data_IF_472445955613
#
_entry.id   IF_472445955613
#
_cell.length_a   1.000
_cell.length_b   1.000
_cell.length_c   1.000
_cell.angle_alpha   90.00
_cell.angle_beta   90.00
_cell.angle_gamma   90.00
#
_symmetry.space_group_name_H-M   'P 1'
#
loop_
_entity.id
_entity.type
_entity.pdbx_description
1 polymer ?
#
# COMPACT_ATOMS: atom_id res chain seq x y z
N UNK A 1 3.40 41.78 -16.66
CA UNK A 1 3.24 39.99 -16.48
C UNK A 1 4.32 39.79 -15.61
N UNK A 2 4.26 38.91 -14.28
CA UNK A 2 5.55 38.25 -14.09
C UNK A 2 5.74 38.38 -12.63
N UNK A 3 4.59 38.63 -11.83
CA UNK A 3 4.73 37.82 -10.00
C UNK A 3 4.28 36.20 -10.21
N UNK A 4 3.42 35.72 -11.28
CA UNK A 4 3.61 34.35 -11.19
C UNK A 4 4.79 33.23 -11.83
N UNK A 5 5.84 34.39 -12.54
CA UNK A 5 6.63 33.64 -13.80
C UNK A 5 7.51 32.95 -12.43
N UNK A 6 8.51 33.45 -11.71
CA UNK A 6 8.98 32.47 -10.37
C UNK A 6 8.13 31.44 -10.25
N UNK A 7 7.06 31.39 -9.70
CA UNK A 7 6.35 30.68 -8.71
C UNK A 7 5.95 29.60 -9.62
N UNK A 8 5.94 29.64 -10.90
CA UNK A 8 5.40 28.71 -11.92
C UNK A 8 7.29 27.98 -12.06
N UNK A 9 8.16 28.43 -12.30
CA UNK A 9 9.18 27.95 -12.07
C UNK A 9 9.73 26.89 -11.03
N UNK A 10 9.62 27.36 -9.77
CA UNK A 10 9.79 27.46 -8.48
C UNK A 10 8.79 25.78 -8.71
N UNK A 11 7.32 25.71 -8.97
CA UNK A 11 6.80 24.26 -9.18
C UNK A 11 7.73 23.43 -10.08
N UNK A 12 8.23 23.82 -11.52
CA UNK A 12 8.48 23.14 -12.32
C UNK A 12 9.50 22.24 -11.80
N UNK A 13 10.40 22.99 -11.59
CA UNK A 13 12.07 22.30 -11.25
C UNK A 13 11.54 21.55 -9.70
N UNK A 14 10.50 21.86 -9.20
CA UNK A 14 10.16 20.84 -7.23
C UNK A 14 9.57 19.57 -8.28
N UNK A 15 8.56 19.45 -8.84
CA UNK A 15 8.46 18.63 -10.04
C UNK A 15 9.24 17.44 -10.70
N UNK A 16 10.44 18.41 -11.14
CA UNK A 16 11.54 17.98 -11.82
C UNK A 16 12.50 17.11 -11.05
N UNK A 17 12.41 17.52 -10.02
CA UNK A 17 13.63 17.25 -8.82
C UNK A 17 12.77 16.10 -8.07
N UNK A 18 11.32 15.86 -7.57
CA UNK A 18 10.49 14.89 -7.20
C UNK A 18 10.86 13.57 -8.64
N UNK A 19 10.62 14.11 -9.89
CA UNK A 19 10.71 13.22 -10.53
C UNK A 19 12.62 12.07 -10.51
N UNK A 20 12.94 13.14 -10.83
CA UNK A 20 14.57 12.38 -11.16
C UNK A 20 14.79 11.47 -9.85
N UNK A 21 14.41 11.93 -8.98
CA UNK A 21 14.81 11.46 -7.48
C UNK A 21 13.86 10.65 -6.90
N UNK A 22 12.70 10.11 -7.95
CA UNK A 22 11.99 9.06 -7.52
C UNK A 22 11.39 9.44 -6.32
N UNK A 23 11.20 10.58 -6.15
CA UNK A 23 10.18 11.02 -4.89
C UNK A 23 8.36 10.39 -4.85
N UNK A 24 7.85 9.94 -4.42
CA UNK A 24 6.64 10.05 -4.52
C UNK A 24 6.10 10.66 -3.21
N UNK A 25 4.84 11.03 -2.96
CA UNK A 25 3.82 11.97 -2.05
C UNK A 25 2.38 10.78 -1.56
N UNK A 26 3.02 10.00 -0.73
CA UNK A 26 1.49 9.23 -0.49
C UNK A 26 0.48 10.51 0.55
N UNK A 27 -0.73 10.06 0.43
CA UNK A 27 -1.84 11.27 0.71
C UNK A 27 -2.77 10.62 1.37
N UNK A 28 -2.56 9.09 1.55
CA UNK A 28 -3.78 8.27 2.09
C UNK A 28 -3.12 7.44 3.07
N UNK A 29 -3.90 7.45 4.46
CA UNK A 29 -4.11 6.90 5.96
C UNK A 29 -3.39 5.96 5.74
N UNK A 30 -3.27 4.73 5.06
CA UNK A 30 -2.45 3.24 5.17
C UNK A 30 -1.05 3.17 5.24
N UNK A 31 -0.42 4.50 5.13
CA UNK A 31 0.71 4.74 4.79
C UNK A 31 0.68 6.49 5.95
N UNK A 32 2.35 6.17 6.88
CA UNK A 32 2.33 7.90 7.37
C UNK A 32 1.78 8.73 5.91
N UNK A 33 1.60 9.93 5.97
CA UNK A 33 1.25 10.77 5.07
C UNK A 33 2.48 11.62 4.88
N UNK A 34 3.26 11.87 3.64
CA UNK A 34 4.57 12.23 3.53
C UNK A 34 5.32 11.51 2.16
N UNK A 35 6.57 11.86 1.79
CA UNK A 35 7.17 11.83 0.99
C UNK A 35 8.48 10.81 0.79
N UNK A 36 8.37 9.91 0.07
CA UNK A 36 9.14 8.70 0.22
C UNK A 36 9.54 8.43 -1.11
N UNK A 37 10.80 8.32 -1.08
CA UNK A 37 12.02 8.08 -1.75
C UNK A 37 12.15 6.36 -2.57
N UNK A 38 11.85 6.28 -3.84
CA UNK A 38 12.54 4.67 -4.39
C UNK A 38 13.81 4.23 -3.71
N UNK A 39 13.90 3.37 -3.71
CA UNK A 39 15.16 2.52 -3.02
C UNK A 39 15.66 1.73 -4.64
N UNK A 40 16.93 1.45 -4.44
CA UNK A 40 17.59 1.43 -5.33
C UNK A 40 17.88 -0.61 -5.73
N UNK A 41 16.63 -0.82 -5.25
CA UNK A 41 16.57 -2.55 -4.99
C UNK A 41 15.42 -3.53 -6.11
N UNK A 42 16.23 -4.33 -6.37
CA UNK A 42 14.45 -5.50 -7.14
C UNK A 42 14.01 -5.90 -6.27
N UNK A 43 15.01 -6.96 -5.01
CA UNK A 43 14.60 -7.59 -4.10
C UNK A 43 13.64 -6.60 -3.41
N UNK A 44 12.64 -7.30 -2.96
CA UNK A 44 10.99 -7.29 -2.13
C UNK A 44 11.18 -8.61 -0.95
N UNK A 45 11.44 -7.94 0.36
CA UNK A 45 10.73 -8.66 1.58
C UNK A 45 9.91 -8.03 2.73
N UNK A 46 9.48 -9.04 3.41
CA UNK A 46 8.66 -8.70 4.22
C UNK A 46 8.92 -7.46 5.26
N UNK A 47 8.22 -6.50 5.37
CA UNK A 47 8.65 -5.51 6.12
C UNK A 47 9.34 -4.00 5.23
N UNK A 48 9.10 -4.00 3.92
CA UNK A 48 9.44 -3.42 2.61
C UNK A 48 8.80 -2.50 2.89
N UNK A 49 8.50 -1.20 1.95
CA UNK A 49 7.29 -0.56 1.90
C UNK A 49 7.46 -0.47 -0.12
N UNK A 50 6.10 -0.80 -0.60
CA UNK A 50 5.82 -1.25 -1.76
C UNK A 50 5.12 -0.25 -2.64
N UNK A 51 5.14 0.91 -3.23
CA UNK A 51 4.49 1.33 -4.72
C UNK A 51 3.89 0.18 -5.30
N UNK A 52 2.77 -0.20 -5.30
CA UNK A 52 1.96 -0.75 -6.36
C UNK A 52 0.75 -0.19 -7.37
N UNK A 53 0.73 -0.71 -8.59
CA UNK A 53 -0.22 -0.99 -9.92
C UNK A 53 -1.27 -2.01 -9.45
N UNK A 54 -2.50 -1.54 -8.83
CA UNK A 54 -3.18 -2.46 -8.96
C UNK A 54 -3.86 -2.93 -10.07
N UNK A 55 -4.40 -4.27 -10.17
CA UNK A 55 -5.54 -5.18 -11.45
C UNK A 55 -6.28 -4.12 -11.99
N UNK A 56 -6.51 -4.21 -13.08
CA UNK A 56 -7.49 -3.47 -13.63
C UNK A 56 -8.90 -3.33 -12.93
N UNK A 57 -9.04 -4.70 -12.50
CA UNK A 57 -10.42 -5.18 -12.07
C UNK A 57 -10.60 -4.45 -10.51
N UNK A 58 -9.28 -4.20 -9.49
CA UNK A 58 -9.67 -3.75 -8.54
C UNK A 58 -9.58 -2.28 -8.77
N UNK A 59 -8.66 -1.76 -9.62
CA UNK A 59 -8.52 -0.40 -10.02
C UNK A 59 -9.63 0.02 -10.15
N UNK A 60 -11.06 -1.05 -10.85
CA UNK A 60 -12.08 -0.38 -11.96
C UNK A 60 -13.00 0.06 -10.32
N UNK A 61 -13.03 -0.76 -9.62
CA UNK A 61 -13.76 -0.65 -8.40
C UNK A 61 -13.12 0.55 -7.39
N UNK A 62 -12.03 0.69 -7.10
CA UNK A 62 -11.36 1.68 -6.46
C UNK A 62 -11.32 3.28 -6.87
N UNK A 63 -11.76 3.16 -8.58
CA UNK A 63 -11.77 4.58 -9.09
C UNK A 63 -13.48 5.09 -9.24
N UNK A 64 -14.11 3.60 -9.37
CA UNK A 64 -15.69 4.02 -9.12
C UNK A 64 -16.16 4.33 -7.47
N UNK A 65 -15.58 4.20 -6.32
CA UNK A 65 -16.15 4.35 -5.22
C UNK A 65 -15.06 5.70 -4.66
N UNK A 66 -14.64 5.92 -5.65
CA UNK A 66 -13.41 7.01 -5.24
C UNK A 66 -12.24 6.74 -3.83
N UNK A 67 -11.82 5.71 -3.89
CA UNK A 67 -10.79 4.93 -2.96
C UNK A 67 -9.23 5.62 -3.62
N UNK A 68 -8.95 5.25 -4.82
CA UNK A 68 -8.52 5.85 -5.88
C UNK A 68 -8.20 7.11 -6.87
N UNK A 69 -7.95 8.00 -6.64
CA UNK A 69 -8.16 9.34 -8.06
C UNK A 69 -7.70 8.14 -9.67
N UNK A 70 -7.32 8.87 -10.62
CA UNK A 70 -6.94 8.59 -11.61
C UNK A 70 -5.49 8.57 -11.62
N UNK A 71 -4.80 7.99 -12.42
CA UNK A 71 -3.12 8.26 -12.49
C UNK A 71 -2.78 7.41 -13.38
N UNK A 72 -1.01 7.66 -13.44
CA UNK A 72 0.00 6.84 -13.93
C UNK A 72 -0.18 5.43 -14.44
N UNK A 73 -0.51 3.96 -13.30
CA UNK A 73 -0.61 3.22 -13.50
C UNK A 73 -1.16 2.87 -14.84
N UNK A 74 -0.98 1.63 -15.47
CA UNK A 74 -1.46 1.26 -17.04
C UNK A 74 -3.16 0.33 -16.17
N UNK A 75 -3.24 0.36 -15.02
CA UNK A 75 -5.31 0.20 -14.97
C UNK A 75 -5.85 1.35 -14.51
N UNK A 76 -4.80 2.74 -15.00
CA UNK A 76 -5.96 3.84 -14.96
C UNK A 76 -5.73 5.14 -13.60
N UNK A 77 -5.03 4.04 -12.19
CA UNK A 77 -5.29 4.78 -11.10
C UNK A 77 -3.82 5.14 -10.71
N UNK A 78 -4.13 5.74 -9.31
CA UNK A 78 -2.53 6.37 -8.82
C UNK A 78 -2.33 4.69 -8.32
N UNK A 79 -0.73 4.50 -8.19
CA UNK A 79 0.08 3.66 -7.46
C UNK A 79 -0.55 3.74 -5.63
N UNK A 80 -0.52 3.06 -4.91
CA UNK A 80 -1.15 2.50 -3.71
C UNK A 80 0.44 2.15 -3.05
N UNK A 81 0.67 2.71 -1.79
CA UNK A 81 1.92 2.79 -1.06
C UNK A 81 1.40 1.59 -0.06
N UNK A 82 2.15 0.37 0.32
CA UNK A 82 1.93 -0.44 1.39
C UNK A 82 3.04 -1.23 1.55
N UNK A 83 2.87 -1.85 3.47
CA UNK A 83 3.96 -2.55 3.76
C UNK A 83 3.67 -4.17 3.02
N UNK A 84 4.83 -4.82 2.56
CA UNK A 84 4.86 -6.09 2.25
C UNK A 84 4.84 -6.95 3.48
N UNK A 85 4.02 -7.96 3.76
CA UNK A 85 3.88 -8.37 5.15
C UNK A 85 3.73 -10.02 4.48
N UNK A 86 3.95 -10.45 3.40
CA UNK A 86 4.18 -11.97 2.91
C UNK A 86 4.37 -12.05 1.62
N UNK A 87 5.38 -12.48 1.23
CA UNK A 87 6.14 -13.00 0.34
C UNK A 87 5.57 -14.19 -0.58
N UNK A 88 6.31 -14.80 -1.64
CA UNK A 88 6.41 -16.07 -2.34
C UNK A 88 6.88 -17.06 -1.61
N UNK A 89 6.13 -18.48 -1.74
CA UNK A 89 6.31 -19.42 -0.59
C UNK A 89 5.51 -18.89 1.25
N UNK A 90 5.39 -18.24 1.62
CA UNK A 90 4.46 -17.87 2.73
C UNK A 90 3.45 -18.56 2.78
N UNK A 91 2.66 -19.07 3.97
CA UNK A 91 1.35 -19.31 4.23
C UNK A 91 0.66 -18.55 4.81
N UNK A 92 -0.02 -18.12 4.39
CA UNK A 92 -1.55 -17.07 4.79
C UNK A 92 -2.79 -17.47 5.34
N UNK A 93 -3.20 -16.81 6.43
CA UNK A 93 -4.43 -17.16 6.96
C UNK A 93 -5.28 -15.76 6.79
N UNK A 94 -6.23 -15.68 6.06
CA UNK A 94 -7.25 -14.43 6.56
C UNK A 94 -8.16 -14.77 7.08
N UNK A 95 -8.25 -14.50 7.90
CA UNK A 95 -10.34 -14.71 8.78
C UNK A 95 -10.81 -13.08 8.91
N UNK A 96 -12.02 -12.94 9.79
CA UNK A 96 -12.43 -11.72 9.23
C UNK A 96 -12.11 -10.59 9.98
N UNK A 97 -10.95 -11.04 10.65
CA UNK A 97 -10.07 -9.81 11.91
C UNK A 97 -8.33 -9.84 11.30
N UNK A 98 -8.59 -10.70 11.04
CA UNK A 98 -6.73 -10.81 11.29
C UNK A 98 -6.08 -11.48 9.61
N UNK A 99 -4.60 -10.57 9.45
CA UNK A 99 -4.09 -11.63 8.39
C UNK A 99 -3.14 -12.45 9.87
N UNK A 100 -2.85 -13.69 8.74
CA UNK A 100 -1.82 -14.70 9.72
C UNK A 100 -0.65 -14.83 8.84
N UNK A 101 0.26 -14.19 8.78
CA UNK A 101 1.79 -14.96 7.70
C UNK A 101 2.74 -15.97 8.49
N UNK A 102 2.27 -17.15 8.22
CA UNK A 102 3.04 -17.76 8.63
C UNK A 102 2.73 -18.16 10.43
N UNK A 103 4.06 -17.54 11.32
CA UNK A 103 2.91 -17.09 12.48
C UNK A 103 2.92 -16.02 12.93
N UNK A 104 2.95 -15.05 12.47
CA UNK A 104 3.07 -13.59 12.49
C UNK A 104 1.30 -13.25 12.43
N UNK A 105 1.14 -12.47 13.11
CA UNK A 105 -0.75 -12.18 13.27
C UNK A 105 -0.73 -10.53 12.98
N UNK A 106 -1.31 -10.53 12.34
CA UNK A 106 -1.51 -8.53 11.64
C UNK A 106 -3.00 -8.78 12.01
N UNK A 107 -3.59 -7.39 13.01
CA UNK A 107 -4.99 -6.58 12.95
C UNK A 107 -5.10 -6.58 11.83
N UNK A 108 -6.45 -7.08 11.00
CA UNK A 108 -7.11 -6.75 9.85
C UNK A 108 -8.71 -6.67 9.44
N UNK A 109 -9.48 -6.11 10.50
CA UNK A 109 -10.70 -6.40 10.71
C UNK A 109 -11.42 -6.21 9.04
N UNK A 110 -12.11 -6.32 8.73
CA UNK A 110 -13.18 -6.17 7.83
C UNK A 110 -13.91 -5.06 8.05
N UNK A 111 -14.15 -3.81 7.55
CA UNK A 111 -15.23 -2.52 7.30
C UNK A 111 -16.22 -3.31 6.89
N UNK A 112 -17.77 -3.24 7.26
CA UNK A 112 -19.07 -3.47 6.63
C UNK A 112 -18.82 -2.43 5.63
N UNK A 113 -18.88 -1.05 5.47
CA UNK A 113 -18.93 0.15 5.06
C UNK A 113 -18.17 0.77 4.48
N UNK A 114 -17.62 1.64 3.47
CA UNK A 114 -16.81 2.11 3.27
C UNK A 114 -17.29 3.95 3.62
N UNK A 115 -16.55 4.83 3.35
CA UNK A 115 -16.53 6.49 3.81
C UNK A 115 -18.33 7.17 3.41
N UNK A 116 -18.59 6.15 1.58
CA UNK A 116 -19.83 6.71 1.56
C UNK A 116 -21.08 5.43 1.69
N UNK A 117 -20.88 4.70 2.57
CA UNK A 117 -22.00 3.92 2.86
C UNK A 117 -22.20 2.67 2.46
N UNK A 118 -21.26 2.14 1.25
CA UNK A 118 -21.60 1.10 0.43
C UNK A 118 -20.54 0.01 1.18
N UNK A 119 -21.47 -1.37 0.78
CA UNK A 119 -20.63 -2.23 1.44
C UNK A 119 -19.53 -2.63 0.95
N UNK A 120 -18.34 -3.16 1.53
CA UNK A 120 -17.75 -3.50 1.23
C UNK A 120 -16.91 -4.66 0.44
N UNK A 121 -16.53 -4.25 -0.49
CA UNK A 121 -16.49 -5.32 -1.59
C UNK A 121 -15.20 -6.05 -1.40
N UNK A 122 -15.15 -7.91 -1.21
CA UNK A 122 -14.01 -8.66 -1.20
C UNK A 122 -13.91 -9.70 -2.33
N UNK A 123 -12.74 -8.95 -3.07
CA UNK A 123 -12.43 -10.19 -4.13
C UNK A 123 -11.69 -11.53 -3.92
N UNK A 124 -11.63 -12.27 -2.41
CA UNK A 124 -10.67 -12.83 -2.11
C UNK A 124 -11.67 -13.31 -1.03
N UNK A 125 -11.98 -15.12 -0.68
CA UNK A 125 -12.51 -15.45 0.26
C UNK A 125 -11.40 -15.42 1.68
N UNK A 126 -12.52 -15.34 3.10
CA UNK A 126 -11.00 -15.94 4.07
C UNK A 126 -10.83 -17.59 3.98
N UNK A 127 -10.25 -17.52 4.37
CA UNK A 127 -9.29 -19.65 4.30
C UNK A 127 -7.77 -19.24 4.80
N UNK A 128 -7.25 -20.27 4.43
CA UNK A 128 -5.66 -20.95 4.04
C UNK A 128 -5.39 -20.65 2.88
N UNK A 129 -4.39 -20.47 2.46
CA UNK A 129 -3.63 -19.69 1.52
C UNK A 129 -1.72 -20.28 1.53
N UNK A 130 -1.97 -21.99 1.60
CA UNK A 130 -1.00 -22.71 1.73
C UNK A 130 -0.02 -22.29 0.11
N UNK A 131 1.17 -21.77 0.31
CA UNK A 131 2.68 -21.27 -0.55
C UNK A 131 1.87 -20.05 -1.15
N UNK A 132 1.80 -19.31 -0.76
CA UNK A 132 1.01 -17.99 -1.47
C UNK A 132 2.42 -18.13 -2.55
N UNK A 133 1.91 -17.10 -4.06
CA UNK A 133 2.43 -17.19 -5.48
C UNK A 133 2.94 -15.71 -5.25
N UNK A 134 2.23 -14.58 -4.64
CA UNK A 134 2.53 -13.36 -4.79
C UNK A 134 3.09 -12.39 -3.68
N UNK A 135 2.72 -11.44 -3.34
CA UNK A 135 3.06 -10.58 -2.05
C UNK A 135 1.74 -9.96 -1.31
N UNK A 136 1.79 -10.34 0.03
CA UNK A 136 0.22 -9.40 0.45
C UNK A 136 1.03 -8.47 1.24
N UNK A 137 0.30 -6.80 0.97
CA UNK A 137 0.53 -5.46 0.88
C UNK A 137 -0.32 -5.20 2.13
N UNK A 138 0.04 -4.22 2.80
CA UNK A 138 -0.56 -3.95 4.28
C UNK A 138 -0.71 -2.58 4.79
N UNK A 139 -1.88 -2.21 5.00
CA UNK A 139 -1.74 -0.45 5.38
C UNK A 139 -1.44 -0.51 7.15
N UNK A 140 -0.49 -0.82 7.65
CA UNK A 140 0.28 -0.46 9.16
C UNK A 140 0.48 0.65 9.54
N UNK A 141 -0.14 1.89 8.98
CA UNK A 141 -0.71 3.32 9.71
C UNK A 141 -2.04 3.54 10.24
N UNK A 142 -2.80 2.83 9.25
CA UNK A 142 -4.31 3.00 9.84
C UNK A 142 -4.84 1.68 9.14
N UNK A 143 -4.51 -0.06 9.90
CA UNK A 143 -5.29 -1.12 9.77
C UNK A 143 -6.51 -1.25 9.63
N UNK A 144 -7.41 -0.36 10.40
CA UNK A 144 -8.50 -0.41 10.71
C UNK A 144 -9.23 -0.08 9.14
N UNK A 145 -8.93 1.32 8.59
CA UNK A 145 -9.38 1.88 7.44
C UNK A 145 -8.63 1.32 6.37
N UNK A 146 -7.65 0.59 6.28
CA UNK A 146 -6.97 0.51 4.96
C UNK A 146 -7.11 -0.55 4.29
N UNK A 147 -7.76 -0.32 2.95
CA UNK A 147 -8.00 -1.47 2.09
C UNK A 147 -6.70 -1.97 1.53
N UNK A 148 -6.57 -3.13 1.59
CA UNK A 148 -5.30 -3.62 1.40
C UNK A 148 -5.54 -5.18 0.82
N UNK A 149 -4.32 -6.28 0.79
CA UNK A 149 -4.42 -7.51 0.30
C UNK A 149 -5.74 -8.20 1.04
N UNK A 150 -6.03 -8.00 2.51
CA UNK A 150 -7.23 -8.43 2.75
C UNK A 150 -8.64 -8.51 1.89
N UNK A 151 -8.85 -7.84 1.33
CA UNK A 151 -9.66 -7.13 0.41
C UNK A 151 -9.38 -8.11 -0.93
N UNK A 152 -7.94 -8.14 -1.40
CA UNK A 152 -8.24 -8.30 -3.32
C UNK A 152 -6.97 -9.42 -2.75
N UNK A 153 -6.45 -10.23 -1.90
CA UNK A 153 -5.15 -10.79 -1.98
C UNK A 153 -4.00 -10.47 -2.35
N UNK A 154 -3.17 -11.60 -2.86
CA UNK A 154 -1.92 -11.24 -3.13
C UNK A 154 -1.94 -10.18 -4.11
N UNK A 155 -0.94 -9.49 -4.53
CA UNK A 155 -0.04 -8.83 -5.67
C UNK A 155 0.80 -9.80 -6.77
N UNK A 156 0.73 -9.52 -8.02
CA UNK A 156 2.10 -10.08 -8.46
C UNK A 156 3.24 -9.41 -8.41
N UNK A 157 4.63 -9.67 -8.36
CA UNK A 157 5.07 -9.03 -8.77
C UNK A 157 5.57 -7.70 -9.85
N UNK A 158 4.97 -8.00 -11.13
CA UNK A 158 5.13 -7.30 -11.73
C UNK A 158 4.27 -5.84 -11.99
N UNK A 159 3.00 -5.78 -10.61
CA UNK A 159 2.39 -5.19 -10.15
C UNK A 159 3.27 -4.00 -9.32
N UNK A 160 4.45 -4.49 -9.01
CA UNK A 160 4.89 -3.77 -7.42
C UNK A 160 6.26 -2.97 -9.10
N UNK A 161 5.95 -1.14 -8.72
CA UNK A 161 6.60 -0.55 -9.33
C UNK A 161 8.07 -0.12 -8.22
N UNK A 162 8.31 -0.29 -7.30
CA UNK A 162 9.50 0.23 -6.85
C UNK A 162 9.53 -1.01 -4.76
N UNK A 163 10.59 -0.75 -4.53
CA UNK A 163 10.53 -0.31 -2.90
C UNK A 163 10.95 1.04 -2.64
N UNK A 164 9.97 1.42 -1.54
CA UNK A 164 10.45 2.85 -0.97
C UNK A 164 10.49 3.18 0.45
N UNK A 165 11.39 4.17 0.69
CA UNK A 165 11.73 4.48 2.19
C UNK A 165 10.59 5.73 2.42
N UNK A 166 10.96 5.91 3.55
CA UNK A 166 10.20 7.63 3.80
C UNK A 166 11.29 8.33 4.13
N UNK A 167 11.21 9.35 3.29
CA UNK A 167 11.84 10.56 3.40
C UNK A 167 11.93 11.70 4.67
N UNK A 168 10.16 11.99 4.34
CA UNK A 168 9.74 12.62 5.28
C UNK A 168 8.67 12.51 5.53
N UNK A 169 7.89 12.31 7.26
CA UNK A 169 6.48 12.18 7.06
C UNK A 169 5.76 12.88 8.09
N UNK A 170 4.54 13.81 7.86
CA UNK A 170 3.67 14.46 9.21
C UNK A 170 3.41 13.47 10.09
N UNK A 171 3.39 12.55 10.56
CA UNK A 171 2.95 11.82 11.68
C UNK A 171 4.30 10.65 11.68
N UNK A 172 5.17 10.79 12.80
CA UNK A 172 6.05 9.44 13.09
C UNK A 172 4.35 8.84 13.91
N UNK A 173 4.34 7.70 13.39
CA UNK A 173 4.39 6.28 13.53
C UNK A 173 5.48 5.67 13.00
N UNK A 174 6.07 4.49 14.30
CA UNK A 174 6.88 3.71 13.57
C UNK A 174 5.99 2.38 13.25
N UNK A 175 6.31 2.27 12.24
CA UNK A 175 5.58 1.31 11.68
C UNK A 175 5.53 -0.21 12.48
N UNK A 176 4.15 -0.79 12.70
CA UNK A 176 4.26 -1.66 13.62
C UNK A 176 5.04 -2.79 12.86
N UNK A 177 5.88 -2.72 13.53
CA UNK A 177 6.79 -4.02 13.19
C UNK A 177 6.22 -5.39 13.77
N UNK A 178 5.94 -6.44 13.65
CA UNK A 178 5.46 -7.37 14.21
C UNK A 178 6.75 -7.81 15.53
N UNK A 179 5.54 -7.94 16.67
CA UNK A 179 6.39 -7.95 17.77
C UNK A 179 6.78 -9.81 17.69
N UNK A 180 8.28 -9.80 17.65
CA UNK A 180 8.60 -11.54 17.88
C UNK A 180 8.38 -11.84 19.31
N UNK A 181 7.78 -11.32 19.53
CA UNK A 181 7.85 -12.10 21.40
C UNK A 181 6.39 -12.35 21.61
N UNK A 182 5.45 -12.18 21.19
CA UNK A 182 3.71 -12.18 21.23
C UNK A 182 3.48 -13.70 21.16
N UNK A 183 4.47 -14.69 20.57
CA UNK A 183 3.99 -16.12 20.79
C UNK A 183 4.43 -17.24 21.59
N UNK A 184 4.72 -16.69 22.64
CA UNK A 184 5.09 -17.13 24.61
C UNK A 184 4.00 -17.08 24.97
N UNK A 185 2.94 -17.67 24.80
CA UNK A 185 2.04 -17.93 25.70
C UNK A 185 1.25 -19.01 25.64
#
# INVERSE_FOLDING_TARGET
>A
MSKFLPIIVSILLIAILLHVFHIQFNYTSSMPIGFYQRENTTKIKRGDLVSVCLSREIAALALQRGYLRAGNCPSGVIPVLKQVIAIPGDTVTLTNSNITVNELEYTAPFMLTDHNKNTMQKFISNGLYPYNHGYWIYGANDPIKSWDSRYYGAVNRKAIIGVYKPLFTFKNKDFVKPDPLSVAH
#
